data_IF_848540227088
#
_entry.id   IF_848540227088
#
_cell.length_a   1.000
_cell.length_b   1.000
_cell.length_c   1.000
_cell.angle_alpha   90.00
_cell.angle_beta   90.00
_cell.angle_gamma   90.00
#
_symmetry.space_group_name_H-M   'P 1'
#
loop_
_entity.id
_entity.type
_entity.pdbx_description
1 polymer ?
#
# COMPACT_ATOMS: atom_id res chain seq x y z
N UNK A 1 17.54 11.59 34.44
CA UNK A 1 18.80 12.32 33.57
C UNK A 1 19.60 11.72 34.14
N UNK A 2 20.74 11.71 33.24
CA UNK A 2 20.38 12.03 31.35
C UNK A 2 19.94 11.23 30.47
N UNK A 3 20.20 11.26 29.52
CA UNK A 3 19.21 10.04 28.44
C UNK A 3 20.38 9.73 27.37
N UNK A 4 20.71 8.52 27.39
CA UNK A 4 22.05 8.32 25.92
C UNK A 4 21.43 8.57 24.72
N UNK A 5 21.66 9.27 24.11
CA UNK A 5 22.04 9.99 22.49
C UNK A 5 20.83 8.60 21.63
N UNK A 6 20.76 8.60 21.11
CA UNK A 6 19.98 8.14 19.94
C UNK A 6 20.97 8.26 18.86
N UNK A 7 21.27 7.26 18.44
CA UNK A 7 22.16 6.98 16.72
C UNK A 7 21.46 7.80 15.90
N UNK A 8 21.32 9.29 15.85
CA UNK A 8 20.67 9.81 14.41
C UNK A 8 21.96 9.33 13.02
N UNK A 9 21.15 8.20 12.25
CA UNK A 9 21.58 7.17 11.31
C UNK A 9 21.43 7.66 10.15
N UNK A 10 22.64 8.89 9.97
CA UNK A 10 22.56 10.37 8.72
C UNK A 10 22.51 9.03 7.71
N UNK A 11 21.91 8.59 6.87
CA UNK A 11 21.82 7.97 4.92
C UNK A 11 22.52 9.34 4.48
N UNK A 12 23.26 9.76 4.54
CA UNK A 12 23.99 10.79 3.67
C UNK A 12 24.41 9.99 2.32
N UNK A 13 23.22 10.11 1.40
CA UNK A 13 23.61 9.88 -0.15
C UNK A 13 24.77 10.86 -0.42
N UNK A 14 25.83 10.23 -0.99
CA UNK A 14 27.00 10.71 -1.00
C UNK A 14 27.20 11.26 -2.55
N UNK A 15 27.04 12.45 -3.01
CA UNK A 15 26.52 13.53 -3.61
C UNK A 15 28.25 13.76 -4.47
N UNK A 16 28.13 12.49 -5.09
CA UNK A 16 29.14 12.95 -6.25
C UNK A 16 29.10 13.79 -7.04
N UNK A 17 30.46 14.53 -6.87
CA UNK A 17 30.79 15.88 -7.68
C UNK A 17 31.45 15.89 -8.79
N UNK A 18 31.31 17.06 -9.63
CA UNK A 18 32.26 16.96 -11.08
C UNK A 18 33.79 17.40 -9.77
N UNK A 19 34.88 16.53 -11.40
CA UNK A 19 35.97 17.08 -11.14
C UNK A 19 36.22 18.38 -10.53
N UNK A 20 36.20 19.19 -11.31
CA UNK A 20 35.97 20.70 -10.84
C UNK A 20 35.32 21.07 -9.61
N UNK A 21 34.79 20.49 -8.79
CA UNK A 21 34.83 20.94 -7.28
C UNK A 21 35.50 20.60 -6.05
N UNK A 22 36.76 19.91 -6.42
CA UNK A 22 37.89 19.74 -5.82
C UNK A 22 39.13 20.81 -5.90
N UNK A 23 38.62 21.48 -6.83
CA UNK A 23 39.42 23.00 -7.41
C UNK A 23 39.26 24.27 -6.76
N UNK A 24 39.68 24.71 -5.58
CA UNK A 24 39.64 25.36 -4.91
C UNK A 24 39.40 27.05 -5.64
N UNK A 25 40.15 27.10 -6.84
CA UNK A 25 40.19 28.87 -7.66
C UNK A 25 39.09 28.61 -8.61
N UNK A 26 38.72 27.31 -9.05
CA UNK A 26 37.60 26.92 -10.00
C UNK A 26 36.01 27.42 -9.40
N UNK A 27 36.02 26.78 -7.82
CA UNK A 27 35.20 26.85 -6.65
C UNK A 27 34.89 27.93 -6.53
N UNK A 28 35.33 28.98 -5.98
CA UNK A 28 35.71 30.11 -5.64
C UNK A 28 35.05 31.02 -6.47
N UNK A 29 35.47 30.96 -7.87
CA UNK A 29 35.00 31.56 -8.82
C UNK A 29 33.50 31.41 -9.27
N UNK A 30 33.44 29.92 -9.41
CA UNK A 30 31.45 29.58 -9.41
C UNK A 30 30.69 29.77 -8.24
N UNK A 31 31.17 29.79 -7.06
CA UNK A 31 30.47 30.12 -6.01
C UNK A 31 30.06 32.11 -5.99
N UNK A 32 31.26 32.76 -6.84
CA UNK A 32 30.90 33.99 -6.53
C UNK A 32 29.97 34.44 -7.08
N UNK A 33 29.15 35.56 -6.89
CA UNK A 33 28.13 36.26 -7.72
C UNK A 33 27.90 36.35 -8.97
N UNK A 34 26.96 36.24 -9.52
CA UNK A 34 27.07 36.96 -11.00
C UNK A 34 27.18 38.90 -11.21
N UNK A 35 27.93 38.66 -12.52
CA UNK A 35 28.11 39.85 -12.71
C UNK A 35 26.61 40.55 -13.13
N UNK A 36 26.04 41.68 -12.83
CA UNK A 36 25.09 42.12 -12.85
C UNK A 36 24.45 42.67 -14.65
N UNK A 37 25.02 43.06 -15.28
CA UNK A 37 24.93 42.41 -16.70
C UNK A 37 25.39 41.37 -17.54
N UNK A 38 25.34 40.18 -18.23
CA UNK A 38 25.41 40.01 -18.85
C UNK A 38 26.63 39.98 -20.17
N UNK A 39 26.13 41.01 -20.78
CA UNK A 39 26.95 42.05 -22.25
C UNK A 39 28.02 42.82 -21.40
N UNK A 40 28.26 42.64 -20.62
CA UNK A 40 29.69 43.09 -20.11
C UNK A 40 30.45 42.01 -20.15
N UNK A 41 30.32 40.94 -19.50
CA UNK A 41 30.75 39.68 -19.46
C UNK A 41 30.06 38.49 -20.18
N UNK A 42 30.10 38.22 -21.32
CA UNK A 42 29.73 36.44 -21.47
C UNK A 42 30.13 35.23 -21.00
N UNK A 43 31.69 35.71 -21.01
CA UNK A 43 32.26 34.42 -20.79
C UNK A 43 32.29 33.59 -19.38
N UNK A 44 32.39 34.58 -18.29
CA UNK A 44 32.23 34.45 -17.21
C UNK A 44 30.77 34.17 -16.87
N UNK A 45 29.75 34.69 -17.09
CA UNK A 45 28.55 34.23 -16.99
C UNK A 45 28.01 33.02 -17.26
N UNK A 46 28.35 32.89 -18.79
CA UNK A 46 27.80 31.76 -19.76
C UNK A 46 28.23 30.14 -18.88
N UNK A 47 29.86 30.57 -18.72
CA UNK A 47 30.81 29.79 -18.09
C UNK A 47 30.04 29.09 -16.85
N UNK A 48 29.95 30.55 -15.82
CA UNK A 48 29.00 29.63 -14.44
C UNK A 48 27.45 29.07 -14.94
N UNK A 49 26.73 29.57 -15.28
CA UNK A 49 25.91 29.23 -16.08
C UNK A 49 25.61 27.63 -16.80
N UNK A 50 26.71 27.75 -17.93
CA UNK A 50 27.11 26.46 -17.51
C UNK A 50 27.34 25.09 -16.96
N UNK A 51 27.83 25.79 -15.76
CA UNK A 51 28.54 24.59 -14.93
C UNK A 51 27.08 24.52 -13.80
N UNK A 52 26.43 25.07 -13.24
CA UNK A 52 25.10 25.12 -12.56
C UNK A 52 23.64 24.25 -12.68
N UNK A 53 23.72 24.62 -14.20
CA UNK A 53 22.65 24.25 -14.52
C UNK A 53 22.32 22.73 -14.70
N UNK A 54 23.60 22.08 -15.43
CA UNK A 54 23.29 20.39 -15.24
C UNK A 54 23.51 19.76 -14.27
N UNK A 55 24.40 20.73 -13.11
CA UNK A 55 24.42 20.29 -11.69
C UNK A 55 23.39 20.46 -10.45
N UNK A 56 22.36 21.10 -10.73
CA UNK A 56 21.06 20.99 -10.90
C UNK A 56 20.37 20.08 -10.93
N UNK A 57 20.11 19.70 -12.27
CA UNK A 57 18.83 19.15 -12.52
C UNK A 57 19.85 17.40 -12.43
N UNK A 58 20.91 17.48 -12.42
CA UNK A 58 21.80 15.84 -11.80
C UNK A 58 21.71 15.71 -10.49
N UNK A 59 21.65 16.63 -9.67
CA UNK A 59 21.66 16.84 -8.25
C UNK A 59 19.93 15.75 -7.80
N UNK A 60 18.91 16.78 -8.55
CA UNK A 60 17.42 16.75 -8.49
C UNK A 60 17.11 14.91 -8.88
N UNK A 61 17.95 14.63 -10.36
CA UNK A 61 17.57 13.27 -11.00
C UNK A 61 18.15 12.18 -9.65
N UNK A 62 19.60 12.61 -9.21
CA UNK A 62 20.04 11.21 -8.29
C UNK A 62 19.57 11.12 -6.71
N UNK A 63 18.61 12.42 -6.38
CA UNK A 63 17.76 12.16 -5.76
C UNK A 63 16.32 11.54 -5.57
N UNK A 64 16.24 11.44 -6.96
CA UNK A 64 14.97 10.32 -7.56
C UNK A 64 13.84 11.60 -7.43
N UNK A 65 13.85 13.20 -7.32
CA UNK A 65 12.95 13.95 -7.28
C UNK A 65 12.70 15.14 -8.50
N UNK A 66 11.88 15.28 -8.63
CA UNK A 66 11.02 16.21 -9.93
C UNK A 66 10.83 17.88 -9.47
N UNK A 67 10.72 18.05 -7.90
CA UNK A 67 10.78 19.59 -7.39
C UNK A 67 12.77 19.64 -6.56
N UNK A 68 12.69 21.04 -6.68
CA UNK A 68 14.04 21.95 -6.05
C UNK A 68 13.35 23.29 -5.60
N UNK A 69 13.59 23.77 -4.38
CA UNK A 69 13.48 24.70 -4.01
C UNK A 69 15.01 25.66 -3.76
N UNK A 70 15.53 26.86 -3.70
CA UNK A 70 16.71 27.53 -3.36
C UNK A 70 17.80 27.64 -2.43
N UNK A 71 16.38 27.22 -1.32
CA UNK A 71 17.12 26.65 0.25
C UNK A 71 17.88 25.24 -0.39
N UNK A 72 17.27 24.38 -0.65
CA UNK A 72 17.75 22.79 -0.97
C UNK A 72 19.00 23.06 -1.58
N UNK A 73 19.11 23.55 -2.60
CA UNK A 73 19.97 24.12 -3.44
C UNK A 73 21.52 24.80 -2.55
N UNK A 74 20.65 25.96 -1.40
CA UNK A 74 22.30 26.51 -1.11
C UNK A 74 22.62 25.61 0.40
N UNK A 75 21.80 24.57 0.58
CA UNK A 75 22.16 23.62 1.40
C UNK A 75 23.15 22.69 0.78
N UNK A 76 22.84 21.64 -0.04
CA UNK A 76 22.99 20.52 -1.04
C UNK A 76 24.29 20.97 -1.44
N UNK A 77 24.54 22.15 -1.91
CA UNK A 77 25.80 22.37 -2.38
C UNK A 77 26.67 23.57 -1.51
N UNK A 78 26.79 23.27 -0.39
CA UNK A 78 27.53 24.05 0.67
C UNK A 78 28.65 23.06 0.18
N UNK A 79 29.77 24.23 0.31
CA UNK A 79 31.35 23.72 0.31
C UNK A 79 32.25 24.33 1.18
N UNK A 80 32.93 23.85 2.33
CA UNK A 80 33.94 24.74 2.87
C UNK A 80 32.68 25.54 4.21
N UNK A 81 31.33 25.43 4.34
CA UNK A 81 30.73 26.45 5.26
C UNK A 81 30.04 27.54 4.36
N UNK A 82 30.79 27.99 2.97
CA UNK A 82 30.05 28.54 2.06
C UNK A 82 28.77 28.28 1.49
N UNK A 83 28.22 28.99 0.62
CA UNK A 83 27.09 28.89 -0.23
C UNK A 83 27.14 29.35 -1.46
N UNK A 84 26.62 29.19 -3.01
CA UNK A 84 27.14 29.56 -3.74
C UNK A 84 26.06 30.90 -4.07
N UNK A 85 26.43 32.32 -4.05
CA UNK A 85 25.66 33.04 -4.55
C UNK A 85 25.01 33.07 -5.63
N UNK A 86 25.39 32.85 -6.90
CA UNK A 86 24.88 33.06 -7.84
C UNK A 86 23.61 31.76 -8.28
N UNK A 87 23.39 30.78 -7.60
CA UNK A 87 22.07 29.89 -7.81
C UNK A 87 20.37 30.54 -7.59
N UNK A 88 20.23 31.65 -7.33
CA UNK A 88 19.29 32.41 -7.63
C UNK A 88 19.25 32.81 -8.66
N UNK A 89 20.09 33.17 -9.20
CA UNK A 89 20.83 34.04 -10.74
C UNK A 89 20.38 32.70 -11.99
N UNK A 90 20.34 31.68 -11.17
CA UNK A 90 20.42 30.62 -12.31
C UNK A 90 19.04 29.85 -12.30
N UNK A 91 18.28 29.98 -11.20
CA UNK A 91 17.27 29.55 -11.22
C UNK A 91 16.48 30.13 -11.93
N UNK A 92 16.29 31.41 -11.72
CA UNK A 92 15.58 32.54 -12.68
C UNK A 92 16.11 32.79 -14.00
N UNK A 93 17.37 31.91 -14.76
CA UNK A 93 17.74 31.85 -15.96
C UNK A 93 16.66 30.81 -16.15
N UNK A 94 16.69 29.65 -15.47
CA UNK A 94 15.96 27.97 -15.49
C UNK A 94 14.76 28.74 -15.52
N UNK A 95 14.22 29.58 -15.27
CA UNK A 95 12.31 29.67 -15.29
C UNK A 95 12.09 30.69 -16.69
N UNK A 96 13.03 31.62 -17.16
CA UNK A 96 13.04 32.46 -18.27
C UNK A 96 13.33 31.65 -19.70
N UNK A 97 13.80 30.46 -19.38
CA UNK A 97 14.24 29.23 -20.19
C UNK A 97 13.39 28.40 -20.32
N UNK A 98 12.31 28.07 -19.46
CA UNK A 98 11.52 27.03 -19.77
C UNK A 98 11.86 25.65 -18.71
N UNK A 99 13.18 25.77 -18.32
CA UNK A 99 13.88 24.56 -17.56
C UNK A 99 12.89 23.92 -16.59
N UNK A 100 12.87 24.96 -15.84
CA UNK A 100 11.89 25.07 -14.28
C UNK A 100 10.85 25.54 -14.52
N UNK A 101 9.72 25.09 -13.78
CA UNK A 101 8.67 26.36 -13.40
C UNK A 101 8.35 26.34 -12.22
N UNK A 102 7.30 27.20 -11.50
CA UNK A 102 6.49 27.32 -9.89
C UNK A 102 5.44 25.91 -10.11
N UNK A 103 4.92 25.22 -8.90
CA UNK A 103 4.54 24.08 -9.02
C UNK A 103 2.78 24.09 -9.41
N UNK A 104 2.47 25.80 -8.80
CA UNK A 104 0.75 26.60 -9.57
C UNK A 104 1.06 26.52 -10.68
N UNK A 105 1.82 26.71 -11.72
CA UNK A 105 1.78 27.63 -12.98
C UNK A 105 1.85 26.02 -13.70
N UNK A 106 2.53 24.98 -13.63
CA UNK A 106 2.96 23.84 -14.11
C UNK A 106 1.66 22.90 -13.91
N UNK A 107 0.77 22.70 -12.54
CA UNK A 107 -0.64 22.56 -12.60
C UNK A 107 -1.66 23.26 -13.07
N UNK A 108 -1.57 24.76 -13.56
CA UNK A 108 -2.63 25.70 -14.19
C UNK A 108 -2.65 25.51 -15.61
N UNK A 109 -1.34 24.74 -16.47
CA UNK A 109 -1.51 24.55 -17.72
C UNK A 109 -2.14 23.05 -17.94
N UNK A 110 -2.98 22.65 -17.72
CA UNK A 110 -3.43 21.50 -17.72
C UNK A 110 -5.40 21.75 -17.43
N UNK A 111 -5.87 21.09 -18.25
CA UNK A 111 -7.64 21.18 -18.48
C UNK A 111 -8.38 20.67 -17.08
N UNK A 112 -9.42 21.61 -16.61
CA UNK A 112 -10.63 21.72 -15.19
C UNK A 112 -10.79 20.46 -14.64
N UNK A 113 -10.64 18.94 -15.42
CA UNK A 113 -10.84 18.08 -14.41
C UNK A 113 -9.56 18.16 -13.54
N UNK A 114 -8.20 18.68 -13.76
CA UNK A 114 -7.28 18.33 -12.47
C UNK A 114 -7.64 19.42 -11.43
N UNK A 115 -8.17 20.54 -11.89
CA UNK A 115 -8.76 20.94 -11.13
C UNK A 115 -9.75 21.14 -10.44
N UNK A 116 -10.97 19.92 -10.31
CA UNK A 116 -11.81 19.39 -9.52
C UNK A 116 -11.14 18.31 -8.44
N UNK A 117 -9.75 18.25 -9.21
CA UNK A 117 -9.36 16.92 -8.16
C UNK A 117 -8.89 17.78 -6.73
N UNK A 118 -9.51 17.45 -5.98
CA UNK A 118 -8.94 17.96 -4.68
C UNK A 118 -7.78 17.71 -3.52
N UNK A 119 -6.62 17.35 -4.34
CA UNK A 119 -5.05 16.10 -3.99
C UNK A 119 -4.44 17.86 -3.38
N UNK A 120 -3.95 17.45 -2.33
CA UNK A 120 -3.05 18.14 -1.56
C UNK A 120 -1.38 18.81 -2.22
N UNK A 121 -1.42 19.43 -3.02
CA UNK A 121 -0.73 20.13 -3.82
C UNK A 121 -1.13 21.51 -2.97
N UNK A 122 -0.52 22.26 -2.07
CA UNK A 122 -0.35 23.08 -0.84
C UNK A 122 -1.40 24.41 -1.81
N UNK A 123 -2.30 24.75 -1.33
CA UNK A 123 -2.82 26.35 -1.65
C UNK A 123 -2.94 26.64 -2.99
N UNK A 124 -4.30 25.17 -3.48
CA UNK A 124 -5.00 25.98 -5.06
C UNK A 124 -5.95 27.44 -3.99
N UNK A 125 -5.57 28.46 -3.44
CA UNK A 125 -6.20 29.53 -3.07
C UNK A 125 -6.46 30.07 -4.37
N UNK A 126 -8.08 30.30 -4.29
CA UNK A 126 -8.71 30.87 -5.81
C UNK A 126 -8.51 32.56 -5.90
N UNK A 127 -6.97 32.90 -5.64
CA UNK A 127 -6.60 34.22 -5.61
C UNK A 127 -5.73 35.13 -6.83
N UNK A 128 -6.06 35.79 -7.57
CA UNK A 128 -5.77 37.13 -8.00
C UNK A 128 -4.00 36.74 -8.53
N UNK A 129 -3.76 35.88 -9.70
CA UNK A 129 -2.90 36.67 -10.80
C UNK A 129 -1.41 37.01 -9.91
N UNK A 130 -0.28 36.42 -9.48
CA UNK A 130 1.06 37.27 -8.80
C UNK A 130 2.02 37.93 -10.12
N UNK A 131 1.09 38.99 -10.64
CA UNK A 131 1.84 39.87 -11.70
C UNK A 131 3.57 40.21 -10.84
N UNK A 132 3.35 40.23 -9.93
CA UNK A 132 4.71 40.99 -8.98
C UNK A 132 5.84 39.91 -9.47
N UNK A 133 5.77 38.61 -9.78
CA UNK A 133 6.69 38.01 -11.06
C UNK A 133 7.40 38.47 -11.96
N UNK A 134 6.51 39.59 -12.88
CA UNK A 134 6.79 40.14 -14.15
C UNK A 134 6.73 41.80 -13.70
N UNK A 135 6.40 42.05 -12.40
CA UNK A 135 6.78 43.41 -11.75
C UNK A 135 7.42 43.59 -10.34
N UNK A 136 8.42 43.70 -10.65
CA UNK A 136 9.41 44.71 -9.55
C UNK A 136 10.10 43.86 -8.84
N UNK A 137 10.20 42.57 -8.71
CA UNK A 137 11.68 41.52 -7.88
C UNK A 137 11.98 40.67 -8.36
N UNK A 138 12.93 40.84 -9.27
CA UNK A 138 13.89 39.62 -9.95
C UNK A 138 14.58 38.81 -8.77
N UNK A 139 13.87 38.25 -7.49
CA UNK A 139 14.92 37.79 -6.59
C UNK A 139 13.64 36.09 -6.46
N UNK A 140 14.94 34.95 -6.80
CA UNK A 140 13.66 33.55 -6.30
C UNK A 140 13.72 33.58 -4.83
N UNK A 141 12.57 33.18 -4.51
CA UNK A 141 12.46 33.26 -2.52
C UNK A 141 13.26 31.49 -2.44
N UNK A 142 13.67 31.68 -1.30
CA UNK A 142 14.53 30.74 -0.87
C UNK A 142 13.36 28.90 -0.38
N UNK A 143 11.99 29.05 0.29
CA UNK A 143 11.62 28.54 -0.32
C UNK A 143 10.81 27.96 -1.04
N UNK A 144 10.50 28.80 -1.97
CA UNK A 144 9.72 28.72 -3.00
C UNK A 144 9.68 26.67 -3.96
N UNK A 145 8.71 25.58 -4.29
CA UNK A 145 8.89 24.79 -5.46
C UNK A 145 9.04 25.19 -6.08
N UNK A 146 9.98 24.61 -7.27
CA UNK A 146 10.56 25.01 -8.59
C UNK A 146 10.42 23.02 -9.09
N UNK A 147 9.37 23.19 -9.93
CA UNK A 147 9.34 21.97 -10.90
C UNK A 147 10.08 21.62 -12.00
N UNK A 148 10.98 20.48 -12.67
CA UNK A 148 12.28 20.85 -13.04
C UNK A 148 11.61 19.80 -14.62
N UNK A 149 11.49 20.42 -15.64
CA UNK A 149 10.80 20.10 -16.43
C UNK A 149 10.88 19.02 -17.59
N UNK A 150 12.48 18.78 -17.33
CA UNK A 150 12.99 17.50 -17.62
C UNK A 150 12.56 16.31 -17.07
N UNK A 151 13.02 16.69 -15.64
CA UNK A 151 12.51 15.41 -14.75
C UNK A 151 11.32 15.04 -14.54
N UNK A 152 10.27 15.23 -15.01
CA UNK A 152 9.09 15.73 -15.01
C UNK A 152 8.57 14.40 -15.73
N UNK A 153 9.18 14.39 -17.54
CA UNK A 153 8.66 14.09 -18.42
C UNK A 153 9.73 12.76 -18.21
N UNK A 154 11.02 12.88 -17.62
CA UNK A 154 11.47 11.15 -17.83
C UNK A 154 10.75 10.16 -16.54
N UNK A 155 10.56 10.81 -15.55
CA UNK A 155 8.96 10.38 -14.86
C UNK A 155 7.88 9.90 -15.67
N UNK A 156 7.22 10.82 -16.21
CA UNK A 156 6.15 10.24 -17.25
C UNK A 156 6.35 9.21 -18.05
N UNK A 157 7.04 9.67 -18.71
CA UNK A 157 7.59 8.17 -19.47
C UNK A 157 7.71 6.88 -19.07
N UNK A 158 8.73 6.53 -17.98
CA UNK A 158 8.93 6.01 -17.33
C UNK A 158 7.44 5.41 -16.46
N UNK A 159 6.94 6.28 -15.96
CA UNK A 159 5.43 5.92 -15.18
C UNK A 159 4.31 5.26 -16.53
N UNK A 160 4.26 5.75 -17.66
CA UNK A 160 3.80 5.13 -18.68
C UNK A 160 4.44 3.51 -19.69
N UNK A 161 5.58 3.21 -19.64
CA UNK A 161 5.74 2.23 -19.88
C UNK A 161 6.12 1.32 -18.27
N UNK A 162 6.11 1.65 -17.34
CA UNK A 162 5.68 0.79 -16.16
C UNK A 162 4.35 0.06 -16.75
N UNK A 163 3.50 0.92 -16.74
CA UNK A 163 2.02 1.14 -16.74
C UNK A 163 1.57 -0.53 -18.15
N UNK A 164 2.34 0.03 -18.99
CA UNK A 164 2.43 -0.88 -20.82
C UNK A 164 2.92 -2.35 -20.47
N UNK A 165 3.87 -2.34 -19.77
CA UNK A 165 4.61 -3.84 -19.37
C UNK A 165 3.81 -4.66 -18.02
N UNK A 166 3.23 -3.81 -17.35
CA UNK A 166 2.50 -4.40 -16.48
C UNK A 166 1.13 -5.32 -16.78
N UNK A 167 0.62 -6.31 -15.92
CA UNK A 167 -0.77 -7.12 -15.83
C UNK A 167 -1.73 -5.92 -16.00
N UNK A 168 -1.71 -4.78 -15.71
CA UNK A 168 -2.68 -3.52 -15.81
C UNK A 168 -2.74 -3.17 -17.00
N UNK A 169 -1.62 -3.19 -17.84
CA UNK A 169 -1.75 -2.64 -19.26
C UNK A 169 -3.16 -2.99 -20.20
N UNK A 170 -4.20 -4.31 -19.65
CA UNK A 170 -5.42 -4.75 -20.56
C UNK A 170 -6.62 -3.77 -19.45
N UNK A 171 -6.21 -3.35 -18.56
CA UNK A 171 -7.14 -2.16 -17.79
C UNK A 171 -7.05 -0.81 -18.53
N UNK A 172 -8.13 -0.21 -19.19
CA UNK A 172 -8.10 1.06 -19.34
C UNK A 172 -8.22 2.08 -18.45
N UNK A 173 -8.83 1.61 -17.07
CA UNK A 173 -9.37 2.56 -16.33
C UNK A 173 -8.42 2.02 -14.79
N UNK A 174 -7.76 3.02 -13.98
CA UNK A 174 -7.28 2.50 -12.64
C UNK A 174 -7.54 3.75 -11.80
N UNK A 175 -7.14 2.89 -10.65
CA UNK A 175 -7.04 4.01 -9.04
C UNK A 175 -6.17 4.73 -9.13
N UNK A 176 -6.09 5.94 -8.65
CA UNK A 176 -4.71 6.14 -8.12
C UNK A 176 -3.55 5.41 -6.59
N UNK A 177 -4.04 4.88 -6.26
CA UNK A 177 -3.65 4.00 -5.54
C UNK A 177 -3.05 2.66 -6.12
N UNK A 178 -3.60 2.12 -7.20
CA UNK A 178 -2.70 0.99 -8.22
C UNK A 178 -1.68 1.36 -9.00
N UNK A 179 -2.14 2.76 -9.44
CA UNK A 179 -0.84 3.24 -9.78
C UNK A 179 0.22 3.87 -9.00
N UNK A 180 -0.04 4.03 -7.39
CA UNK A 180 0.47 4.36 -6.76
C UNK A 180 1.85 2.87 -6.30
N UNK A 181 0.96 1.83 -5.89
CA UNK A 181 1.82 0.46 -5.89
C UNK A 181 2.43 0.36 -7.28
N UNK A 182 1.96 0.32 -8.32
CA UNK A 182 3.01 0.37 -9.89
C UNK A 182 3.85 1.23 -10.32
N UNK A 183 3.92 2.34 -9.60
CA UNK A 183 5.11 3.46 -9.42
C UNK A 183 6.33 3.81 -8.60
N UNK A 184 5.82 2.96 -7.76
CA UNK A 184 6.18 2.91 -6.27
C UNK A 184 7.76 3.44 -6.56
N UNK A 185 8.88 2.49 -7.27
CA UNK A 185 10.43 2.27 -7.93
C UNK A 185 10.05 3.57 -8.62
N UNK A 186 9.36 4.23 -9.18
CA UNK A 186 9.40 5.68 -10.21
C UNK A 186 9.34 6.73 -9.12
N UNK A 187 8.09 6.83 -8.77
CA UNK A 187 7.89 8.30 -7.90
C UNK A 187 7.94 7.76 -6.30
N UNK A 188 8.86 7.87 -5.97
CA UNK A 188 8.98 7.75 -4.12
C UNK A 188 7.81 8.79 -3.41
N UNK A 189 7.27 9.74 -3.96
CA UNK A 189 6.48 10.83 -3.32
C UNK A 189 4.86 10.76 -3.66
N UNK A 190 3.83 10.98 -3.33
CA UNK A 190 2.77 11.58 -4.48
C UNK A 190 3.22 12.86 -5.39
N UNK A 191 3.48 13.69 -4.76
CA UNK A 191 3.54 14.90 -5.81
C UNK A 191 4.62 14.86 -7.22
N UNK A 192 5.17 13.72 -6.62
CA UNK A 192 6.39 13.32 -8.32
C UNK A 192 5.07 12.37 -8.74
N UNK A 193 4.45 11.74 -8.27
CA UNK A 193 3.29 10.87 -9.06
C UNK A 193 2.55 11.82 -9.62
N UNK A 194 1.98 12.86 -9.30
CA UNK A 194 1.26 13.85 -9.44
C UNK A 194 1.36 14.75 -10.73
N UNK A 195 2.76 15.47 -10.90
CA UNK A 195 3.54 15.89 -11.87
C UNK A 195 3.37 14.86 -13.20
N UNK A 196 3.93 13.68 -13.07
CA UNK A 196 4.12 12.77 -14.25
C UNK A 196 3.07 12.64 -14.78
N UNK A 197 1.69 12.17 -14.09
CA UNK A 197 0.14 12.08 -14.45
C UNK A 197 -0.14 13.77 -14.81
N UNK A 198 0.39 14.63 -14.47
CA UNK A 198 0.01 16.27 -15.04
C UNK A 198 0.80 15.99 -16.52
N UNK A 199 1.65 15.72 -16.19
CA UNK A 199 2.73 16.20 -17.73
C UNK A 199 2.14 14.83 -19.40
N UNK A 200 1.77 13.24 -18.50
CA UNK A 200 1.04 12.36 -19.41
C UNK A 200 -0.64 13.13 -19.43
N UNK A 201 -1.29 13.81 -19.56
CA UNK A 201 -2.58 14.48 -19.70
C UNK A 201 -2.13 15.99 -20.29
N UNK A 202 -0.99 16.52 -20.05
CA UNK A 202 -0.83 17.78 -21.03
C UNK A 202 -0.33 16.88 -22.47
N UNK A 203 0.24 15.94 -22.57
CA UNK A 203 0.22 14.30 -23.47
C UNK A 203 -0.75 14.04 -23.82
N UNK A 204 -1.70 13.93 -23.74
CA UNK A 204 -2.97 13.56 -23.94
C UNK A 204 -2.46 12.15 -23.90
N UNK A 205 -1.70 11.06 -23.22
CA UNK A 205 -1.57 9.65 -22.74
C UNK A 205 -2.56 9.64 -21.61
N UNK A 206 -3.13 10.64 -20.41
CA UNK A 206 -4.34 10.15 -19.46
C UNK A 206 -5.20 11.15 -20.10
N UNK A 207 -6.39 10.82 -19.51
CA UNK A 207 -7.81 11.27 -18.62
C UNK A 207 -7.56 10.91 -17.12
N UNK A 208 -7.88 12.37 -16.05
CA UNK A 208 -8.39 11.83 -14.87
C UNK A 208 -9.56 12.50 -14.65
N UNK A 209 -10.02 11.43 -13.55
CA UNK A 209 -11.67 12.02 -13.55
C UNK A 209 -11.80 12.14 -12.01
N UNK A 210 -13.27 12.21 -11.20
CA UNK A 210 -13.31 12.08 -9.76
C UNK A 210 -14.23 11.11 -9.92
N UNK A 211 -14.82 10.50 -9.43
CA UNK A 211 -16.16 9.27 -9.21
C UNK A 211 -16.14 8.76 -8.11
N UNK A 212 -17.43 9.24 -7.13
CA UNK A 212 -17.98 8.94 -5.74
C UNK A 212 -16.94 9.02 -4.71
N UNK A 213 -15.93 10.58 -5.11
CA UNK A 213 -14.15 10.58 -4.46
C UNK A 213 -13.40 10.17 -4.55
N UNK A 214 -13.45 8.42 -5.53
CA UNK A 214 -12.33 8.07 -6.07
C UNK A 214 -11.76 8.50 -7.15
N UNK A 215 -10.02 8.65 -7.18
CA UNK A 215 -9.33 9.42 -8.03
C UNK A 215 -8.99 8.46 -9.49
N UNK A 216 -9.83 8.17 -10.25
CA UNK A 216 -9.52 7.51 -11.18
C UNK A 216 -8.68 8.03 -12.85
N UNK A 217 -8.03 6.75 -13.32
CA UNK A 217 -7.17 7.47 -14.13
C UNK A 217 -6.82 6.82 -15.76
N UNK A 218 -7.73 7.16 -16.54
CA UNK A 218 -7.76 6.63 -17.79
C UNK A 218 -6.50 6.54 -18.92
N UNK A 219 -5.78 5.14 -19.19
CA UNK A 219 -4.82 5.38 -19.53
C UNK A 219 -5.01 5.19 -21.36
N UNK A 220 -3.95 6.09 -22.58
CA UNK A 220 -4.31 5.93 -24.26
C UNK A 220 -3.76 4.23 -24.73
N UNK A 221 -5.06 3.74 -25.13
CA UNK A 221 -5.12 2.14 -25.82
C UNK A 221 -4.36 2.45 -27.19
N UNK A 222 -3.71 1.00 -27.12
CA UNK A 222 -3.56 0.68 -28.01
C UNK A 222 -3.91 1.10 -29.24
N UNK A 223 -3.51 2.04 -30.79
CA UNK A 223 -4.01 2.54 -31.99
C UNK A 223 -4.56 4.02 -31.36
N UNK A 224 -5.35 3.90 -30.07
CA UNK A 224 -5.70 5.58 -29.82
C UNK A 224 -4.76 6.85 -30.31
N UNK A 225 -4.75 7.24 -31.09
CA UNK A 225 -4.17 9.02 -31.07
C UNK A 225 -3.88 9.55 -30.04
N UNK A 226 -4.98 9.73 -28.92
CA UNK A 226 -5.32 10.22 -27.81
C UNK A 226 -6.48 9.50 -27.02
N UNK A 227 -5.90 9.42 -25.52
CA UNK A 227 -6.87 9.37 -24.90
C UNK A 227 -8.33 9.97 -25.11
N UNK A 228 -9.44 8.91 -24.73
CA UNK A 228 -10.61 9.65 -24.99
C UNK A 228 -11.43 10.16 -23.24
N UNK A 229 -12.60 10.51 -23.12
CA UNK A 229 -12.98 10.51 -21.79
C UNK A 229 -13.80 9.38 -21.16
N UNK A 230 -13.20 9.37 -19.36
CA UNK A 230 -14.28 8.02 -19.42
C UNK A 230 -15.56 7.67 -19.49
N UNK A 231 -15.99 6.42 -20.11
CA UNK A 231 -17.39 6.00 -20.37
C UNK A 231 -17.83 5.30 -19.08
N UNK A 232 -19.03 5.43 -19.07
CA UNK A 232 -20.15 4.59 -18.26
C UNK A 232 -19.84 3.13 -18.19
N UNK A 233 -20.01 2.55 -19.25
CA UNK A 233 -19.18 1.11 -19.55
C UNK A 233 -17.89 0.68 -18.85
N UNK A 234 -16.46 1.64 -19.29
CA UNK A 234 -15.34 1.49 -18.23
C UNK A 234 -15.61 1.92 -16.70
N UNK A 235 -16.33 2.69 -16.22
CA UNK A 235 -16.52 2.71 -14.55
C UNK A 235 -17.31 1.80 -14.73
N UNK A 236 -18.32 0.91 -14.96
CA UNK A 236 -19.16 -0.33 -14.49
C UNK A 236 -17.98 -1.17 -14.39
N UNK A 237 -17.27 -1.49 -15.20
CA UNK A 237 -15.93 -2.51 -15.50
C UNK A 237 -15.18 -2.14 -14.27
N UNK A 238 -14.97 -1.22 -14.21
CA UNK A 238 -13.63 -0.71 -13.21
C UNK A 238 -14.76 -1.07 -11.53
N UNK A 239 -15.78 -0.94 -11.48
CA UNK A 239 -16.44 -1.53 -10.18
C UNK A 239 -16.98 -2.58 -10.25
N UNK A 240 -16.88 -3.39 -11.68
CA UNK A 240 -17.09 -4.70 -11.76
C UNK A 240 -15.62 -6.01 -10.72
N UNK A 241 -14.06 -4.70 -11.48
CA UNK A 241 -12.80 -5.22 -10.81
C UNK A 241 -12.54 -5.35 -9.12
N UNK A 242 -12.99 -3.80 -8.55
CA UNK A 242 -13.36 -3.28 -7.49
C UNK A 242 -14.37 -4.64 -6.87
N UNK A 243 -15.05 -5.18 -6.92
CA UNK A 243 -15.90 -5.86 -6.42
C UNK A 243 -15.51 -7.39 -6.65
N UNK A 244 -14.92 -7.61 -7.82
CA UNK A 244 -13.98 -8.89 -6.98
C UNK A 244 -13.18 -9.20 -6.43
N UNK A 245 -12.13 -7.86 -6.47
CA UNK A 245 -11.22 -8.35 -5.45
C UNK A 245 -11.77 -8.29 -4.12
N UNK A 246 -12.68 -7.42 -3.56
CA UNK A 246 -13.01 -7.42 -2.79
C UNK A 246 -13.99 -8.67 -1.81
N UNK A 247 -14.41 -9.43 -3.37
CA UNK A 247 -15.16 -10.57 -2.85
C UNK A 247 -14.20 -11.98 -2.70
N UNK A 248 -12.75 -11.45 -3.23
CA UNK A 248 -11.95 -12.89 -2.85
C UNK A 248 -11.32 -12.48 -1.53
N UNK A 249 -10.83 -10.76 -1.12
CA UNK A 249 -10.36 -10.57 0.36
C UNK A 249 -11.41 -10.95 1.09
N UNK A 250 -12.57 -10.96 1.02
CA UNK A 250 -13.86 -11.44 2.03
C UNK A 250 -13.75 -12.92 2.00
N UNK A 251 -14.10 -13.65 1.01
CA UNK A 251 -13.72 -15.34 0.42
C UNK A 251 -12.36 -15.76 1.35
N UNK A 252 -11.27 -15.10 1.38
CA UNK A 252 -10.31 -15.61 2.20
C UNK A 252 -10.49 -15.41 3.42
N UNK A 253 -11.03 -14.22 4.03
CA UNK A 253 -11.18 -13.72 5.40
C UNK A 253 -11.91 -14.76 6.50
N UNK A 254 -13.02 -15.34 5.42
CA UNK A 254 -13.85 -15.79 5.99
C UNK A 254 -13.50 -17.60 6.01
N UNK A 255 -12.69 -17.83 5.15
CA UNK A 255 -12.09 -19.26 5.17
C UNK A 255 -10.93 -19.23 5.95
N UNK A 256 -9.85 -18.56 6.47
CA UNK A 256 -9.49 -17.95 7.47
C UNK A 256 -9.87 -18.05 8.88
N UNK A 257 -11.17 -17.53 8.93
CA UNK A 257 -12.08 -17.32 10.17
C UNK A 257 -12.07 -19.22 10.52
N UNK A 258 -12.71 -19.96 9.53
CA UNK A 258 -13.34 -21.46 9.25
C UNK A 258 -12.48 -22.01 9.92
N UNK A 259 -11.10 -22.05 9.25
CA UNK A 259 -10.18 -22.68 10.08
C UNK A 259 -9.81 -22.69 11.40
N UNK A 260 -9.35 -21.23 11.91
CA UNK A 260 -9.80 -21.32 13.44
C UNK A 260 -10.47 -21.31 14.32
N UNK A 261 -11.99 -21.85 13.80
CA UNK A 261 -13.20 -22.35 14.66
C UNK A 261 -12.64 -23.94 14.40
N UNK A 262 -11.97 -24.80 13.31
CA UNK A 262 -11.91 -25.81 13.59
C UNK A 262 -10.40 -26.13 14.01
N UNK A 263 -9.63 -25.30 14.64
CA UNK A 263 -8.55 -25.79 15.33
C UNK A 263 -8.63 -25.32 16.70
N UNK A 264 -9.70 -24.08 17.59
CA UNK A 264 -10.25 -24.48 18.50
C UNK A 264 -11.60 -25.42 18.41
N UNK A 265 -12.38 -26.31 17.75
CA UNK A 265 -12.54 -27.33 18.50
C UNK A 265 -11.47 -28.31 18.17
N UNK A 266 -10.69 -28.74 17.60
CA UNK A 266 -9.80 -29.69 17.88
C UNK A 266 -9.11 -29.08 19.14
N UNK A 267 -8.96 -27.93 19.70
CA UNK A 267 -8.20 -27.77 20.97
C UNK A 267 -9.08 -28.76 22.08
N UNK A 268 -10.59 -27.82 22.38
CA UNK A 268 -11.46 -28.37 23.32
C UNK A 268 -11.46 -29.86 22.96
N UNK A 269 -11.81 -30.49 22.07
CA UNK A 269 -11.58 -32.02 22.22
C UNK A 269 -10.42 -32.34 23.01
N UNK A 270 -9.11 -31.76 22.59
CA UNK A 270 -7.77 -32.60 23.56
C UNK A 270 -8.16 -32.27 25.08
N UNK A 271 -9.05 -31.36 25.76
CA UNK A 271 -9.86 -31.02 26.96
C UNK A 271 -10.87 -31.81 27.19
N UNK A 272 -11.52 -32.39 26.10
CA UNK A 272 -12.85 -33.35 26.44
C UNK A 272 -13.75 -32.63 26.68
N UNK A 273 -13.80 -31.07 26.03
CA UNK A 273 -14.95 -30.47 25.98
C UNK A 273 -15.96 -30.48 24.71
N UNK A 274 -16.67 -31.56 24.54
CA UNK A 274 -17.01 -32.08 23.41
C UNK A 274 -18.50 -30.88 23.14
N UNK A 275 -19.38 -30.58 23.97
CA UNK A 275 -20.47 -29.59 24.00
C UNK A 275 -19.82 -28.45 23.39
N UNK A 276 -18.65 -27.60 23.80
CA UNK A 276 -17.53 -26.31 23.10
C UNK A 276 -17.30 -26.72 21.85
N UNK A 277 -16.28 -27.96 21.70
CA UNK A 277 -16.11 -28.12 20.53
C UNK A 277 -17.56 -28.00 19.69
N UNK A 278 -18.40 -28.85 19.74
CA UNK A 278 -19.59 -28.92 18.34
C UNK A 278 -19.78 -27.20 18.75
N UNK A 279 -20.20 -26.49 19.15
CA UNK A 279 -20.11 -25.07 19.44
C UNK A 279 -19.37 -24.43 18.35
N UNK A 280 -18.26 -24.75 18.27
CA UNK A 280 -17.12 -24.38 17.63
C UNK A 280 -17.18 -24.97 15.74
N UNK A 281 -18.09 -26.08 15.60
CA UNK A 281 -18.28 -26.50 14.26
C UNK A 281 -19.56 -26.43 13.88
N UNK A 282 -20.36 -25.66 14.41
CA UNK A 282 -21.99 -24.81 14.46
C UNK A 282 -21.16 -23.84 13.53
N UNK A 283 -20.08 -23.44 14.30
CA UNK A 283 -19.73 -22.02 14.40
C UNK A 283 -18.86 -21.72 12.76
N UNK A 284 -18.29 -22.62 12.47
CA UNK A 284 -17.17 -23.36 11.30
C UNK A 284 -18.56 -23.16 10.06
N UNK A 285 -19.54 -23.97 10.17
CA UNK A 285 -20.17 -24.66 9.21
C UNK A 285 -21.06 -23.23 8.59
N UNK A 286 -21.56 -22.56 10.04
CA UNK A 286 -22.20 -21.05 9.29
C UNK A 286 -21.11 -20.09 8.57
N UNK A 287 -19.59 -20.15 8.92
CA UNK A 287 -19.06 -19.23 8.45
C UNK A 287 -18.98 -20.00 6.93
N UNK A 288 -18.33 -21.19 6.32
CA UNK A 288 -17.98 -21.99 5.15
C UNK A 288 -19.65 -21.73 4.42
N UNK A 289 -20.80 -21.74 4.68
CA UNK A 289 -21.92 -21.53 4.72
C UNK A 289 -22.02 -20.15 3.95
N UNK A 290 -21.10 -19.38 4.46
CA UNK A 290 -21.58 -18.11 3.81
C UNK A 290 -20.24 -17.39 3.18
N UNK A 291 -19.11 -18.13 3.11
CA UNK A 291 -18.15 -18.25 2.14
C UNK A 291 -18.35 -19.04 0.34
N UNK A 292 -19.00 -19.79 0.92
CA UNK A 292 -19.65 -20.08 -0.66
C UNK A 292 -20.43 -19.40 -1.48
N UNK A 293 -21.20 -18.65 -0.37
CA UNK A 293 -22.27 -17.47 -1.02
C UNK A 293 -21.25 -16.68 -1.77
N UNK A 294 -20.55 -16.17 -0.72
CA UNK A 294 -19.78 -14.86 -1.95
C UNK A 294 -18.50 -15.71 -2.87
N UNK A 295 -18.19 -16.75 -2.70
CA UNK A 295 -17.76 -17.42 -4.14
C UNK A 295 -18.27 -17.63 -4.88
N UNK A 296 -19.58 -17.90 -4.91
CA UNK A 296 -20.60 -17.82 -6.20
C UNK A 296 -21.16 -17.01 -6.82
N UNK A 297 -21.03 -15.62 -5.67
CA UNK A 297 -20.71 -14.11 -6.52
C UNK A 297 -19.75 -13.81 -7.14
N UNK A 298 -18.35 -14.24 -6.63
CA UNK A 298 -17.16 -13.66 -7.69
C UNK A 298 -16.91 -14.35 -8.38
N UNK A 299 -17.29 -16.41 -8.99
CA UNK A 299 -17.40 -16.92 -10.02
C UNK A 299 -18.36 -15.89 -11.18
N UNK A 300 -19.02 -15.89 -10.13
CA UNK A 300 -20.31 -14.87 -11.37
C UNK A 300 -19.52 -13.60 -11.93
N UNK A 301 -18.94 -12.34 -10.96
CA UNK A 301 -17.98 -11.57 -11.45
C UNK A 301 -16.90 -11.89 -12.08
N UNK A 302 -16.50 -13.00 -12.33
CA UNK A 302 -15.60 -13.70 -12.74
C UNK A 302 -15.85 -13.62 -14.49
N UNK A 303 -16.81 -14.70 -14.25
CA UNK A 303 -17.58 -14.92 -15.52
C UNK A 303 -18.01 -13.57 -16.76
N UNK A 304 -18.18 -12.86 -15.68
CA UNK A 304 -18.73 -11.61 -16.78
C UNK A 304 -17.48 -10.76 -17.29
N UNK A 305 -16.25 -10.44 -15.98
CA UNK A 305 -14.94 -9.59 -16.98
C UNK A 305 -14.17 -10.18 -17.92
N UNK A 306 -14.15 -11.99 -17.59
CA UNK A 306 -13.82 -12.91 -18.83
C UNK A 306 -14.48 -12.23 -20.12
N UNK A 307 -15.34 -12.29 -20.28
CA UNK A 307 -16.57 -12.30 -21.50
C UNK A 307 -16.60 -10.83 -21.69
N UNK A 308 -15.90 -9.85 -21.04
CA UNK A 308 -15.65 -8.60 -21.45
C UNK A 308 -14.33 -8.31 -21.72
N UNK A 309 -13.78 -9.10 -21.27
CA UNK A 309 -12.29 -9.52 -21.80
C UNK A 309 -12.22 -9.77 -23.46
N UNK A 310 -12.58 -11.06 -23.35
CA UNK A 310 -12.66 -11.59 -24.82
C UNK A 310 -13.48 -11.29 -25.78
N UNK A 311 -14.11 -9.87 -25.51
CA UNK A 311 -15.12 -9.29 -26.83
C UNK A 311 -14.01 -8.20 -27.43
N UNK A 312 -14.26 -8.87 -28.91
CA UNK A 312 -12.93 -8.23 -30.01
C UNK A 312 -13.19 -6.52 -30.28
N UNK A 313 -14.81 -6.45 -29.93
CA UNK A 313 -15.34 -4.64 -29.88
C UNK A 313 -15.96 -3.85 -29.12
N UNK A 314 -16.12 -2.51 -29.05
CA UNK A 314 -16.66 -1.81 -27.86
C UNK A 314 -18.00 -2.15 -28.07
N UNK A 315 -18.53 -2.96 -29.25
CA UNK A 315 -19.62 -3.02 -29.52
C UNK A 315 -20.35 -4.40 -28.94
N UNK A 316 -19.38 -5.24 -29.15
CA UNK A 316 -19.11 -6.60 -27.76
C UNK A 316 -19.31 -6.29 -26.58
N UNK A 317 -18.34 -5.57 -26.29
CA UNK A 317 -17.68 -4.74 -24.61
C UNK A 317 -19.30 -4.78 -23.95
N UNK A 318 -19.82 -3.66 -25.02
CA UNK A 318 -21.09 -3.11 -24.23
C UNK A 318 -22.21 -4.09 -24.14
N UNK A 319 -22.33 -5.02 -24.84
CA UNK A 319 -23.12 -6.23 -25.03
C UNK A 319 -22.83 -7.15 -23.92
N UNK A 320 -21.63 -7.41 -23.42
CA UNK A 320 -20.96 -8.73 -22.49
C UNK A 320 -20.94 -7.63 -21.14
N UNK A 321 -20.59 -6.52 -21.08
CA UNK A 321 -21.15 -5.37 -19.77
C UNK A 321 -22.71 -5.51 -19.37
N UNK A 322 -23.31 -5.19 -20.42
CA UNK A 322 -25.04 -5.25 -20.31
C UNK A 322 -25.58 -6.70 -19.76
N UNK A 323 -25.44 -7.50 -20.70
CA UNK A 323 -25.89 -8.64 -20.08
C UNK A 323 -24.69 -9.72 -18.89
N UNK A 324 -23.80 -8.99 -18.46
CA UNK A 324 -23.26 -9.06 -16.98
C UNK A 324 -23.66 -8.92 -16.09
N UNK A 325 -24.40 -7.18 -15.88
CA UNK A 325 -25.21 -6.37 -14.86
C UNK A 325 -26.31 -7.04 -14.80
N UNK A 326 -26.98 -7.53 -15.50
CA UNK A 326 -28.05 -8.19 -15.92
C UNK A 326 -28.31 -9.86 -15.03
N UNK A 327 -27.28 -10.31 -15.40
CA UNK A 327 -26.97 -11.73 -14.46
C UNK A 327 -26.58 -11.75 -12.91
N UNK A 328 -25.87 -10.25 -12.83
CA UNK A 328 -25.59 -9.73 -11.35
C UNK A 328 -26.48 -9.17 -10.74
N UNK A 329 -27.43 -8.74 -11.54
CA UNK A 329 -28.67 -8.50 -10.53
C UNK A 329 -29.66 -9.73 -10.05
N UNK A 330 -29.65 -10.94 -11.50
CA UNK A 330 -30.25 -12.00 -10.85
C UNK A 330 -29.67 -12.44 -9.70
N UNK A 331 -28.07 -12.99 -9.26
CA UNK A 331 -27.60 -13.26 -8.63
C UNK A 331 -27.62 -12.71 -7.17
N UNK A 332 -28.19 -10.98 -6.90
CA UNK A 332 -27.67 -10.43 -5.81
C UNK A 332 -29.05 -10.51 -5.00
N UNK A 333 -30.33 -11.08 -5.91
CA UNK A 333 -31.94 -11.39 -5.16
C UNK A 333 -32.24 -10.43 -3.97
N UNK A 334 -32.83 -9.66 -5.08
CA UNK A 334 -33.27 -8.06 -3.77
C UNK A 334 -32.89 -6.69 -4.59
N UNK A 335 -32.04 -6.56 -4.89
CA UNK A 335 -31.59 -5.62 -4.91
C UNK A 335 -32.34 -4.63 -6.28
N UNK A 336 -33.37 -3.52 -5.83
CA UNK A 336 -33.66 -2.83 -7.38
C UNK A 336 -32.69 -1.59 -8.40
N UNK A 337 -31.76 -2.45 -8.74
CA UNK A 337 -30.47 -1.92 -8.97
C UNK A 337 -30.91 -0.67 -10.70
N UNK A 338 -30.52 0.75 -10.69
CA UNK A 338 -31.30 1.02 -11.53
C UNK A 338 -29.82 1.40 -12.52
N UNK A 339 -28.44 1.44 -11.62
CA UNK A 339 -27.68 1.83 -12.22
C UNK A 339 -26.24 0.97 -11.33
N UNK A 340 -25.06 0.55 -12.14
CA UNK A 340 -24.12 -0.47 -11.80
C UNK A 340 -23.24 0.29 -10.52
N UNK A 341 -23.90 1.49 -10.62
CA UNK A 341 -22.74 2.58 -9.71
C UNK A 341 -22.56 1.85 -8.15
N UNK A 342 -23.41 1.55 -7.63
CA UNK A 342 -24.15 0.83 -6.43
C UNK A 342 -23.45 -0.27 -6.24
N UNK A 343 -22.33 -0.98 -7.10
CA UNK A 343 -22.48 -2.37 -7.07
C UNK A 343 -21.18 -2.87 -5.55
N UNK A 344 -20.39 -2.15 -5.77
CA UNK A 344 -19.03 -2.16 -4.66
C UNK A 344 -20.28 -1.90 -3.44
N UNK A 345 -21.32 -1.05 -3.01
CA UNK A 345 -21.46 -0.82 -1.75
C UNK A 345 -22.66 -1.69 -1.65
N UNK A 346 -23.60 -2.21 -2.31
CA UNK A 346 -24.10 -3.82 -2.61
C UNK A 346 -23.23 -5.04 -2.13
N UNK A 347 -22.42 -5.08 -2.09
CA UNK A 347 -21.87 -6.19 -2.03
C UNK A 347 -20.51 -6.11 -0.81
N UNK A 348 -20.98 -4.35 -0.20
CA UNK A 348 -20.19 -4.82 0.78
C UNK A 348 -21.71 -4.35 2.20
N UNK A 349 -22.60 -4.31 1.73
CA UNK A 349 -24.10 -4.59 2.32
C UNK A 349 -24.26 -5.83 2.22
N UNK A 350 -23.41 -6.84 1.69
CA UNK A 350 -23.90 -8.33 1.37
C UNK A 350 -22.59 -8.95 2.18
N UNK A 351 -21.55 -8.42 2.34
CA UNK A 351 -20.80 -8.52 3.29
C UNK A 351 -20.76 -8.30 4.88
N UNK A 352 -21.22 -7.21 4.60
CA UNK A 352 -21.52 -6.29 6.23
C UNK A 352 -23.52 -6.49 6.79
N UNK A 353 -24.05 -7.45 5.85
CA UNK A 353 -25.74 -7.88 6.46
C UNK A 353 -25.68 -8.92 7.18
N UNK A 354 -24.80 -8.99 8.24
CA UNK A 354 -25.03 -9.20 9.91
C UNK A 354 -25.88 -10.14 9.95
N UNK A 355 -25.27 -10.88 10.48
CA UNK A 355 -25.90 -12.26 11.65
C UNK A 355 -27.21 -11.88 12.49
N UNK A 356 -27.37 -10.43 12.74
CA UNK A 356 -28.24 -10.02 13.66
C UNK A 356 -29.50 -10.29 13.79
N UNK A 357 -30.64 -10.20 12.43
CA UNK A 357 -31.81 -10.77 12.29
C UNK A 357 -32.26 -12.17 12.48
N UNK A 358 -31.36 -13.34 12.33
CA UNK A 358 -31.27 -14.77 12.78
C UNK A 358 -30.91 -14.87 14.35
N UNK A 359 -29.92 -13.87 14.36
CA UNK A 359 -29.49 -14.57 15.55
C UNK A 359 -29.93 -13.39 17.04
N UNK A 360 -30.62 -12.87 16.65
CA UNK A 360 -31.42 -12.45 17.69
C UNK A 360 -33.33 -13.13 17.79
N UNK A 361 -33.55 -13.20 16.81
CA UNK A 361 -34.58 -14.98 16.63
C UNK A 361 -34.19 -16.23 16.98
N UNK A 362 -33.51 -16.46 16.64
CA UNK A 362 -32.50 -17.28 17.12
C UNK A 362 -32.13 -18.10 18.73
N UNK A 363 -32.71 -16.72 19.07
CA UNK A 363 -32.40 -17.02 20.75
C UNK A 363 -33.60 -17.73 21.33
N UNK A 364 -34.69 -17.79 20.26
CA UNK A 364 -35.85 -18.73 20.92
C UNK A 364 -36.25 -20.12 20.95
N UNK A 365 -35.47 -20.97 20.16
CA UNK A 365 -35.85 -22.11 19.37
C UNK A 365 -35.03 -23.36 19.10
N UNK A 366 -35.03 -24.27 19.54
CA UNK A 366 -33.85 -25.86 19.09
C UNK A 366 -34.19 -26.12 18.10
N UNK A 367 -34.00 -25.10 17.00
CA UNK A 367 -34.41 -25.40 15.57
C UNK A 367 -32.70 -26.02 15.17
N UNK A 368 -32.66 -27.07 15.62
CA UNK A 368 -31.21 -27.91 14.55
C UNK A 368 -31.94 -29.15 14.74
N UNK A 369 -32.17 -29.57 13.15
CA UNK A 369 -32.72 -30.55 12.66
C UNK A 369 -31.56 -31.68 13.00
N UNK A 370 -31.82 -32.86 13.31
CA UNK A 370 -31.20 -34.04 14.08
C UNK A 370 -29.78 -34.44 12.95
N UNK A 371 -30.43 -34.55 11.49
CA UNK A 371 -28.88 -34.24 10.64
C UNK A 371 -28.15 -33.44 10.60
N UNK A 372 -28.16 -32.29 11.01
CA UNK A 372 -27.25 -31.45 10.70
C UNK A 372 -26.45 -31.04 12.39
N UNK A 373 -26.97 -32.31 13.66
CA UNK A 373 -26.10 -32.60 14.39
C UNK A 373 -25.36 -33.91 14.60
N UNK A 374 -25.94 -34.67 13.36
CA UNK A 374 -25.32 -35.95 13.24
C UNK A 374 -23.91 -36.17 12.72
N UNK A 375 -24.52 -35.30 11.26
CA UNK A 375 -23.00 -35.27 10.40
C UNK A 375 -22.35 -34.24 11.17
N UNK A 376 -22.04 -33.78 11.89
CA UNK A 376 -21.41 -32.33 12.92
C UNK A 376 -20.90 -33.55 14.26
N UNK A 377 -21.47 -34.62 14.41
CA UNK A 377 -20.67 -35.83 15.02
C UNK A 377 -20.19 -36.33 14.68
N UNK A 378 -20.22 -36.71 13.06
CA UNK A 378 -19.55 -37.74 12.77
C UNK A 378 -18.20 -36.97 12.39
N UNK A 379 -18.00 -35.53 11.78
CA UNK A 379 -17.41 -34.28 11.79
C UNK A 379 -16.29 -34.37 12.56
N UNK A 380 -16.98 -34.08 13.76
CA UNK A 380 -16.37 -34.78 15.32
C UNK A 380 -15.10 -35.53 15.63
N UNK A 381 -15.58 -37.12 15.17
CA UNK A 381 -15.08 -38.36 15.48
C UNK A 381 -14.09 -38.36 14.13
N UNK A 382 -14.17 -37.56 13.00
CA UNK A 382 -13.60 -37.50 11.90
C UNK A 382 -11.41 -36.72 12.09
N UNK A 383 -12.40 -35.75 12.72
CA UNK A 383 -11.47 -35.10 13.10
C UNK A 383 -10.35 -35.47 14.59
N UNK A 384 -11.15 -36.28 15.56
CA UNK A 384 -10.31 -37.47 16.61
C UNK A 384 -9.61 -38.33 15.62
N UNK A 385 -10.47 -38.78 14.84
CA UNK A 385 -8.54 -39.72 14.17
C UNK A 385 -8.15 -39.47 13.04
N UNK A 386 -8.43 -38.31 12.88
CA UNK A 386 -7.14 -37.48 12.21
C UNK A 386 -6.01 -36.66 13.40
N UNK A 387 -6.28 -37.01 14.44
CA UNK A 387 -5.49 -36.72 15.79
C UNK A 387 -4.79 -37.49 16.49
N UNK A 388 -5.66 -38.99 16.04
CA UNK A 388 -5.36 -40.28 16.87
C UNK A 388 -3.43 -40.50 16.46
N UNK A 389 -2.44 -40.36 17.21
CA UNK A 389 -0.97 -40.59 16.65
C UNK A 389 -0.74 -42.28 15.97
N UNK A 390 -0.29 -41.77 14.30
CA UNK A 390 0.16 -42.50 13.82
C UNK A 390 0.55 -44.28 14.75
N UNK A 391 -0.45 -45.41 14.88
CA UNK A 391 -0.40 -46.47 15.15
C UNK A 391 0.33 -47.20 14.34
N UNK A 392 1.57 -46.94 13.60
CA UNK A 392 2.66 -47.59 12.98
C UNK A 392 4.05 -47.62 13.37
N UNK A 393 4.49 -47.05 14.92
CA UNK A 393 5.58 -47.14 15.74
C UNK A 393 5.43 -48.56 15.76
N UNK A 394 5.41 -49.08 14.85
CA UNK A 394 6.36 -51.03 15.75
C UNK A 394 7.74 -50.31 16.79
N UNK A 395 7.74 -51.13 17.66
CA UNK A 395 8.52 -50.56 18.57
C UNK A 395 9.55 -51.93 18.51
N UNK A 396 10.92 -51.84 18.29
CA UNK A 396 11.36 -53.06 18.12
C UNK A 396 11.61 -53.66 19.40
N UNK A 397 11.25 -54.88 19.64
CA UNK A 397 11.24 -56.18 20.19
C UNK A 397 12.70 -55.72 21.48
N UNK A 398 12.89 -56.21 22.51
CA UNK A 398 13.98 -56.45 23.79
C UNK A 398 14.43 -57.29 23.50
N UNK A 399 15.68 -57.32 22.88
CA UNK A 399 16.62 -58.59 22.68
C UNK A 399 16.86 -59.27 24.43
N UNK A 400 16.20 -60.29 24.35
CA UNK A 400 16.16 -61.06 26.00
C UNK A 400 17.86 -61.87 26.03
N UNK A 401 18.78 -61.47 25.94
CA UNK A 401 19.93 -62.05 26.67
C UNK A 401 20.65 -61.74 28.33
N UNK A 402 20.86 -62.12 28.87
CA UNK A 402 21.08 -61.79 30.40
C UNK A 402 22.74 -61.48 30.19
N UNK A 403 23.20 -60.30 30.70
CA UNK A 403 23.98 -60.12 30.61
C UNK A 403 24.52 -60.14 32.48
N UNK A 404 25.88 -60.50 31.96
CA UNK A 404 26.68 -61.39 33.62
C UNK A 404 27.16 -60.29 34.28
N UNK A 405 26.32 -60.73 35.66
CA UNK A 405 26.79 -59.98 36.87
C UNK A 405 28.62 -59.97 37.16
N UNK A 406 29.08 -58.79 37.05
CA UNK A 406 30.35 -58.69 38.02
C UNK A 406 30.14 -57.55 39.11
N UNK A 407 30.63 -57.63 40.68
CA UNK A 407 30.35 -56.87 41.41
C UNK A 407 31.99 -56.40 41.61
N UNK A 408 32.00 -54.86 41.34
CA UNK A 408 33.38 -54.05 42.15
C UNK A 408 32.81 -52.41 41.64
N UNK A 409 32.57 -51.88 42.72
CA UNK A 409 31.90 -52.24 43.44
C UNK A 409 32.06 -50.68 44.60
N UNK A 410 31.55 -50.16 45.67
CA UNK A 410 31.73 -48.79 46.03
C UNK A 410 30.80 -47.46 45.47
N UNK A 411 29.66 -47.03 46.37
CA UNK A 411 29.07 -45.61 45.88
C UNK A 411 30.07 -44.59 46.43
N UNK A 412 30.25 -43.74 45.78
CA UNK A 412 31.08 -42.51 46.07
C UNK A 412 30.20 -41.10 46.24
N UNK A 413 29.70 -41.01 47.39
CA UNK A 413 28.26 -39.46 47.48
C UNK A 413 28.65 -38.46 47.10
N UNK A 414 30.15 -38.31 46.43
CA UNK A 414 30.28 -36.76 45.97
C UNK A 414 29.55 -36.11 44.67
N UNK A 415 29.06 -37.14 43.89
CA UNK A 415 28.08 -36.76 42.73
C UNK A 415 26.84 -35.93 42.80
N UNK A 416 26.08 -36.72 44.35
CA UNK A 416 24.87 -35.66 44.32
C UNK A 416 25.16 -34.48 45.25
N UNK A 417 26.12 -33.77 45.59
CA UNK A 417 26.76 -32.74 46.35
C UNK A 417 27.25 -31.74 45.59
N UNK A 418 27.17 -32.01 43.83
CA UNK A 418 27.49 -30.71 43.45
C UNK A 418 26.06 -30.00 42.68
N UNK A 419 24.92 -30.62 42.89
CA UNK A 419 23.72 -30.01 42.74
C UNK A 419 23.09 -28.91 43.14
N UNK A 420 22.90 -27.84 42.59
CA UNK A 420 22.43 -26.28 42.89
C UNK A 420 21.13 -26.81 43.88
N UNK A 421 20.99 -26.41 44.62
CA UNK A 421 19.54 -26.31 45.37
C UNK A 421 18.59 -25.70 44.68
N UNK A 422 17.48 -26.13 44.34
CA UNK A 422 16.27 -25.48 43.50
C UNK A 422 15.33 -24.67 44.82
N UNK A 423 15.69 -23.36 44.78
CA UNK A 423 14.80 -22.10 45.87
C UNK A 423 13.18 -22.85 45.63
N UNK A 424 12.96 -23.25 47.67
CA UNK A 424 11.41 -23.11 47.35
C UNK A 424 10.71 -21.82 47.42
N UNK A 425 10.44 -21.21 46.45
CA UNK A 425 9.78 -20.68 46.30
C UNK A 425 8.28 -21.21 46.38
N UNK A 426 7.53 -21.34 47.46
CA UNK A 426 6.24 -21.44 48.05
C UNK A 426 5.28 -20.55 47.98
N UNK A 427 5.06 -19.87 46.58
CA UNK A 427 4.03 -18.95 46.33
C UNK A 427 2.82 -19.49 46.77
N UNK A 428 1.84 -18.97 47.85
CA UNK A 428 0.77 -19.39 47.83
C UNK A 428 0.02 -18.54 47.06
N UNK A 429 -1.10 -18.83 46.42
CA UNK A 429 -2.50 -18.57 45.77
C UNK A 429 -2.59 -17.13 45.44
N UNK A 430 -2.85 -16.76 47.19
CA UNK A 430 -3.27 -15.36 47.35
C UNK A 430 -2.20 -14.43 47.51
N UNK A 431 -0.77 -14.64 46.93
CA UNK A 431 0.01 -13.85 46.58
C UNK A 431 0.06 -13.76 45.01
N UNK A 432 -0.29 -14.67 44.41
CA UNK A 432 -0.42 -14.92 42.99
C UNK A 432 -1.27 -13.70 42.47
N UNK A 433 -2.28 -13.69 43.01
CA UNK A 433 -3.91 -13.27 42.77
C UNK A 433 -3.78 -11.57 43.21
N UNK A 434 -2.81 -11.66 44.00
CA UNK A 434 -2.51 -10.11 44.17
C UNK A 434 -1.39 -9.35 43.49
N UNK A 435 -0.61 -9.66 43.19
CA UNK A 435 -0.02 -9.73 41.59
C UNK A 435 -0.34 -8.90 39.91
N UNK A 436 -1.17 -10.38 40.15
CA UNK A 436 -1.88 -10.78 38.84
C UNK A 436 -3.41 -9.11 38.99
N UNK A 437 -3.80 -9.00 39.99
CA UNK A 437 -4.43 -7.52 40.40
C UNK A 437 -3.80 -6.51 40.28
N UNK A 438 -2.14 -6.64 40.58
CA UNK A 438 -1.57 -5.14 40.00
C UNK A 438 -1.18 -5.17 38.93
N UNK A 439 -0.87 -6.08 38.29
CA UNK A 439 -0.88 -6.33 36.82
C UNK A 439 -1.67 -5.82 36.01
N UNK A 440 -2.92 -5.95 36.36
CA UNK A 440 -4.55 -5.35 35.51
C UNK A 440 -4.44 -4.00 36.00
N UNK A 441 -4.14 -3.49 37.09
CA UNK A 441 -4.11 -2.12 37.19
C UNK A 441 -3.22 -0.96 36.71
N UNK A 442 -1.98 -1.71 36.52
CA UNK A 442 -0.86 -1.31 35.46
C UNK A 442 -1.41 -0.80 34.53
N UNK A 443 -2.19 -2.00 33.35
CA UNK A 443 -2.37 -2.08 32.46
C UNK A 443 -3.67 -1.20 32.01
N UNK A 444 -4.31 -0.41 32.74
CA UNK A 444 -5.26 -0.11 32.79
C UNK A 444 -5.09 1.57 32.76
N UNK A 445 -4.46 1.73 33.65
CA UNK A 445 -3.08 2.81 34.08
C UNK A 445 -2.39 3.67 32.90
N UNK A 446 -2.40 2.67 31.31
CA UNK A 446 -1.79 3.00 29.87
C UNK A 446 -2.15 3.27 29.25
N UNK A 447 -3.49 3.28 29.39
CA UNK A 447 -4.79 3.26 28.55
C UNK A 447 -5.76 4.19 28.69
N UNK A 448 -5.68 5.38 29.66
CA UNK A 448 -5.75 6.94 29.91
C UNK A 448 -4.75 7.57 29.45
#
# INVERSE_FOLDING_TARGET
MPVSLQQKVSTSSCLKFPPDWEDDERMSFLFSAFKENREVDTTDWDGKMNFWTPLIVESCRRRGSVCVSLQELNESFRRKGAVPLGLGTVVQTMIRSGKVQKESDFAANVDSGWLSWGVGLLLVRPLKWTLSALLGSGRVPLEESFVVIELVKEKASALLAAYRNSPLAGRSLLSFQEIRSLSSDICPDETTLCLALLQLQREKHVTVSLHEGDKLVKFIQPGQGRVSPVSEVELGIYQLQRSEKLLEERVEALGQEAEKCKEQAKALMKEGKKTQALRYLKGRKRVERKADRLYTQLETVKGILDRIASSQTDRLVMQAYQAGVAALRISLKGVTVERAENLVDQIQELCDTQDEVNQTLAGGALDSTDADSEELEEELKTLLEENAPDKSLTLPEVPSQPIAVKETGVLDDAFFQSLPSVPNTSITDEELDRELGRLRLMHHKATL
#
